data_IF_383081940104
#
_entry.id   IF_383081940104
#
_cell.length_a   1.000
_cell.length_b   1.000
_cell.length_c   1.000
_cell.angle_alpha   90.00
_cell.angle_beta   90.00
_cell.angle_gamma   90.00
#
_symmetry.space_group_name_H-M   'P 1'
#
loop_
_entity.id
_entity.type
_entity.pdbx_description
1 polymer ?
#
# COMPACT_ATOMS: atom_id res chain seq x y z
N UNK A 1 -20.50 -8.83 -25.54
CA UNK A 1 -20.40 -8.48 -24.11
C UNK A 1 -20.18 -7.44 -23.22
N UNK A 2 -21.11 -6.91 -22.43
CA UNK A 2 -20.49 -5.78 -21.39
C UNK A 2 -19.47 -6.17 -20.58
N UNK A 3 -18.37 -5.72 -20.24
CA UNK A 3 -17.17 -6.23 -19.15
C UNK A 3 -17.69 -6.16 -18.27
N UNK A 4 -17.19 -7.00 -17.10
CA UNK A 4 -17.81 -7.19 -15.90
C UNK A 4 -16.18 -6.47 -14.73
N UNK A 5 -16.60 -6.16 -13.56
CA UNK A 5 -15.93 -5.40 -12.98
C UNK A 5 -15.00 -6.39 -12.64
N UNK A 6 -15.10 -8.31 -12.25
CA UNK A 6 -14.17 -8.97 -12.15
C UNK A 6 -13.34 -9.10 -13.08
N UNK A 7 -13.60 -9.30 -14.46
CA UNK A 7 -12.84 -8.82 -15.73
C UNK A 7 -11.94 -7.86 -15.61
N UNK A 8 -12.14 -6.56 -15.17
CA UNK A 8 -11.47 -5.49 -15.46
C UNK A 8 -10.32 -5.53 -14.17
N UNK A 9 -10.72 -5.69 -12.83
CA UNK A 9 -9.65 -6.08 -11.92
C UNK A 9 -8.79 -7.43 -12.35
N UNK A 10 -9.05 -8.87 -12.74
CA UNK A 10 -8.32 -9.67 -13.19
C UNK A 10 -7.41 -9.27 -14.57
N UNK A 11 -7.79 -8.20 -15.84
CA UNK A 11 -6.77 -8.05 -16.76
C UNK A 11 -5.69 -6.84 -15.71
N UNK A 12 -6.72 -6.16 -15.15
CA UNK A 12 -5.34 -4.74 -14.56
C UNK A 12 -4.04 -5.87 -13.60
N UNK A 13 -4.74 -7.04 -12.96
CA UNK A 13 -3.64 -8.07 -12.39
C UNK A 13 -2.78 -8.74 -13.01
N UNK A 14 -3.21 -9.34 -13.98
CA UNK A 14 -2.56 -9.97 -15.44
C UNK A 14 -1.51 -8.79 -16.17
N UNK A 15 -1.54 -7.69 -16.26
CA UNK A 15 -0.33 -6.78 -16.82
C UNK A 15 1.04 -6.84 -15.73
N UNK A 16 2.05 -6.85 -16.59
CA UNK A 16 2.94 -6.80 -15.44
C UNK A 16 3.87 -5.93 -15.28
N UNK A 17 3.30 -5.94 -13.94
CA UNK A 17 4.14 -4.95 -13.27
C UNK A 17 5.70 -4.68 -13.37
N UNK A 18 6.38 -3.45 -13.46
CA UNK A 18 7.26 -3.02 -13.46
C UNK A 18 8.12 -3.21 -12.17
N UNK A 19 9.22 -4.27 -12.55
CA UNK A 19 10.20 -4.67 -11.22
C UNK A 19 9.76 -4.83 -10.33
N UNK A 20 7.94 -6.02 -9.83
CA UNK A 20 7.78 -6.51 -9.05
C UNK A 20 8.62 -7.72 -8.63
N UNK A 21 9.61 -8.24 -9.50
CA UNK A 21 10.69 -9.11 -9.25
C UNK A 21 12.53 -8.19 -8.70
N UNK A 22 12.45 -7.23 -8.55
CA UNK A 22 13.22 -6.47 -8.64
C UNK A 22 12.78 -5.99 -7.16
N UNK A 23 12.12 -6.25 -6.09
CA UNK A 23 12.24 -6.21 -4.77
C UNK A 23 13.21 -6.71 -3.60
N UNK A 24 14.34 -5.77 -3.62
CA UNK A 24 16.03 -6.66 -3.09
C UNK A 24 15.29 -6.94 -1.86
N UNK A 25 14.48 -6.17 -1.05
CA UNK A 25 14.65 -6.33 0.48
C UNK A 25 13.61 -7.39 1.25
N UNK A 26 12.54 -7.73 0.34
CA UNK A 26 11.72 -8.40 0.61
C UNK A 26 12.24 -10.02 0.54
N UNK A 27 13.21 -10.61 -0.03
CA UNK A 27 13.68 -12.06 -0.39
C UNK A 27 14.91 -11.51 1.04
N UNK A 28 15.46 -10.85 1.21
CA UNK A 28 16.58 -10.73 2.33
C UNK A 28 15.97 -10.53 3.31
N UNK A 29 14.77 -10.00 3.56
CA UNK A 29 14.10 -10.51 5.13
C UNK A 29 13.93 -11.78 5.23
N UNK A 30 13.29 -12.20 3.91
CA UNK A 30 12.33 -13.58 4.32
C UNK A 30 13.52 -15.11 4.28
N UNK A 31 14.31 -14.69 4.60
CA UNK A 31 16.31 -15.18 4.17
C UNK A 31 16.53 -15.21 6.11
N UNK A 32 16.23 -14.39 6.60
CA UNK A 32 16.74 -13.66 7.83
C UNK A 32 18.27 -13.01 7.85
N UNK A 33 18.46 -12.33 6.46
CA UNK A 33 19.78 -11.48 6.13
C UNK A 33 19.52 -10.07 6.00
N UNK A 34 18.39 -9.62 6.18
CA UNK A 34 18.33 -7.98 6.09
C UNK A 34 19.36 -7.93 7.63
N UNK A 35 19.99 -6.52 8.01
CA UNK A 35 20.22 -6.01 9.04
C UNK A 35 18.87 -5.47 9.22
N UNK A 36 19.10 -5.56 10.98
CA UNK A 36 18.31 -4.34 11.68
C UNK A 36 17.52 -3.30 11.07
N UNK A 37 19.03 -2.55 10.90
CA UNK A 37 19.12 -1.06 10.17
C UNK A 37 17.65 -1.08 8.87
N UNK A 38 17.49 -1.60 8.24
CA UNK A 38 16.80 -1.78 7.09
C UNK A 38 15.17 -2.30 7.63
N UNK A 39 15.29 -3.01 8.79
CA UNK A 39 13.84 -3.22 9.59
C UNK A 39 13.45 -1.80 10.22
N UNK A 40 14.34 -1.34 10.44
CA UNK A 40 13.83 0.44 11.03
C UNK A 40 13.77 1.10 10.04
N UNK A 41 14.52 1.34 9.06
CA UNK A 41 13.88 2.15 8.31
C UNK A 41 12.62 1.70 7.61
N UNK A 42 12.23 0.50 6.81
CA UNK A 42 11.37 0.39 6.57
C UNK A 42 9.86 0.81 7.34
N UNK A 43 10.15 0.65 8.73
CA UNK A 43 9.15 0.83 9.77
C UNK A 43 8.89 2.58 10.01
N UNK A 44 10.36 3.47 9.48
CA UNK A 44 10.07 4.70 9.65
C UNK A 44 9.46 5.09 8.09
N UNK A 45 9.80 4.59 6.73
CA UNK A 45 9.26 4.88 5.56
C UNK A 45 7.64 4.54 5.53
N UNK A 46 6.95 3.75 6.21
CA UNK A 46 5.88 3.04 6.51
C UNK A 46 5.04 4.68 6.97
N UNK A 47 5.35 4.62 8.46
CA UNK A 47 4.96 5.94 9.19
C UNK A 47 4.59 6.98 8.07
N UNK A 48 5.26 7.82 7.37
CA UNK A 48 5.00 8.62 6.59
C UNK A 48 4.25 8.26 5.27
N UNK A 49 4.16 7.09 4.67
CA UNK A 49 3.41 6.65 3.43
C UNK A 49 1.77 6.54 3.79
N UNK A 50 1.78 5.54 4.95
CA UNK A 50 0.55 5.41 5.59
C UNK A 50 0.20 6.94 6.22
N UNK A 51 0.92 8.07 6.55
CA UNK A 51 0.22 8.93 6.98
C UNK A 51 -0.41 10.02 6.05
N UNK A 52 0.31 9.87 4.29
CA UNK A 52 -0.17 10.25 3.73
C UNK A 52 -1.27 9.54 2.62
N UNK A 53 -0.76 8.44 3.07
CA UNK A 53 -2.52 7.49 2.56
C UNK A 53 -3.42 7.69 2.61
N UNK A 54 -3.48 7.95 4.30
CA UNK A 54 -4.68 8.52 5.21
C UNK A 54 -5.27 9.42 4.73
N UNK A 55 -4.50 10.60 3.93
CA UNK A 55 -5.06 12.16 4.13
C UNK A 55 -5.44 11.57 2.39
N UNK A 56 -4.93 11.52 1.66
CA UNK A 56 -5.54 10.82 0.35
C UNK A 56 -6.98 10.27 0.10
N UNK A 57 -6.97 9.35 0.92
CA UNK A 57 -8.01 8.04 0.79
C UNK A 57 -8.94 8.86 1.56
N UNK A 58 -8.67 9.58 2.30
CA UNK A 58 -10.08 11.19 2.92
C UNK A 58 -10.66 11.73 2.14
N UNK A 59 -9.64 12.14 1.25
CA UNK A 59 -9.90 13.20 0.63
C UNK A 59 -10.73 12.39 -0.72
N UNK A 60 -10.51 11.55 -1.37
CA UNK A 60 -10.64 10.60 -2.06
C UNK A 60 -12.59 10.05 -1.54
N UNK A 61 -12.74 9.38 -0.36
CA UNK A 61 -14.08 9.49 -0.29
C UNK A 61 -14.71 10.91 -0.18
N UNK A 62 -14.27 11.93 0.53
CA UNK A 62 -15.39 12.89 0.07
C UNK A 62 -15.44 13.37 -1.14
N UNK A 63 -14.36 13.35 -2.19
CA UNK A 63 -14.73 13.36 -3.43
C UNK A 63 -15.89 12.58 -4.32
N UNK A 64 -15.15 11.19 -3.93
CA UNK A 64 -16.08 9.97 -4.75
C UNK A 64 -17.88 10.61 -4.22
N UNK A 65 -17.70 10.74 -2.89
CA UNK A 65 -19.17 10.84 -2.54
C UNK A 65 -19.97 11.79 -3.14
N UNK A 66 -19.37 13.76 -3.16
CA UNK A 66 -19.75 14.62 -3.92
C UNK A 66 -19.57 14.51 -5.08
N UNK A 67 -19.67 13.79 -5.82
CA UNK A 67 -19.05 13.13 -7.40
C UNK A 67 -20.12 12.13 -8.18
N UNK A 68 -21.04 11.80 -6.39
CA UNK A 68 -22.01 10.60 -7.21
C UNK A 68 -21.54 9.07 -7.19
N UNK A 69 -20.58 8.46 -6.50
CA UNK A 69 -20.10 7.64 -6.69
C UNK A 69 -19.84 6.95 -5.33
N UNK A 70 -20.95 6.73 -4.79
CA UNK A 70 -21.01 6.26 -3.49
C UNK A 70 -20.35 4.75 -3.18
N UNK A 71 -20.17 4.13 -4.08
CA UNK A 71 -19.84 2.69 -3.61
C UNK A 71 -17.89 3.45 -3.86
N UNK A 72 -17.32 4.07 -4.95
CA UNK A 72 -15.98 4.23 -4.67
C UNK A 72 -15.94 5.00 -3.19
N UNK A 73 -16.75 5.83 -3.22
CA UNK A 73 -16.62 6.44 -1.67
C UNK A 73 -16.31 5.69 -0.44
N UNK A 74 -17.33 4.28 -0.24
CA UNK A 74 -16.91 3.36 0.82
C UNK A 74 -16.05 2.78 0.27
N UNK A 75 -15.04 2.67 0.00
CA UNK A 75 -13.97 1.88 -0.59
C UNK A 75 -13.01 2.45 -0.13
N UNK A 76 -13.24 3.93 -0.62
CA UNK A 76 -11.86 4.79 0.09
C UNK A 76 -12.18 4.89 2.05
N UNK A 77 -13.24 5.52 2.11
CA UNK A 77 -13.62 5.71 3.35
C UNK A 77 -12.63 4.00 4.64
N UNK A 78 -13.26 2.94 4.04
CA UNK A 78 -12.91 1.74 4.79
C UNK A 78 -10.91 1.51 4.20
N UNK A 79 -10.50 2.36 3.39
CA UNK A 79 -9.05 1.91 3.12
C UNK A 79 -8.60 3.15 4.25
N UNK A 80 -9.21 4.05 4.75
CA UNK A 80 -8.60 5.05 5.51
C UNK A 80 -8.90 5.12 6.90
N UNK A 81 -9.96 4.31 7.22
CA UNK A 81 -9.69 3.42 8.79
C UNK A 81 -8.97 2.40 8.60
N UNK A 82 -8.61 1.70 7.58
CA UNK A 82 -7.47 0.52 7.47
C UNK A 82 -5.65 1.06 7.87
N UNK A 83 -6.03 2.89 7.04
CA UNK A 83 -4.40 3.17 7.52
C UNK A 83 -4.47 3.77 8.91
N UNK A 84 -5.33 3.96 9.58
CA UNK A 84 -5.40 4.33 10.76
C UNK A 84 -5.11 3.37 12.03
N UNK A 85 -6.00 2.49 11.74
CA UNK A 85 -5.09 1.12 12.06
C UNK A 85 -3.94 0.44 12.00
N UNK A 86 -3.30 0.91 10.51
CA UNK A 86 -2.36 0.54 10.29
C UNK A 86 -1.18 1.50 11.10
N UNK A 87 -1.17 2.51 11.32
CA UNK A 87 -0.65 3.83 11.96
C UNK A 87 -0.41 2.99 13.77
N UNK A 88 -1.40 2.74 14.07
CA UNK A 88 -1.15 2.08 15.80
C UNK A 88 -0.40 1.22 16.03
N UNK A 89 -0.47 -0.03 14.82
CA UNK A 89 0.22 -1.39 14.77
C UNK A 89 1.72 -0.99 14.55
N UNK A 90 1.85 -0.36 13.58
CA UNK A 90 3.04 0.20 13.53
C UNK A 90 4.08 0.36 14.45
N UNK A 91 3.54 1.24 15.75
CA UNK A 91 4.01 1.32 16.98
C UNK A 91 5.11 -0.17 17.26
N UNK A 92 4.40 -1.13 17.70
CA UNK A 92 5.44 -1.86 18.51
C UNK A 92 6.40 -2.78 17.36
N UNK A 93 5.86 -2.74 16.12
CA UNK A 93 6.91 -2.80 14.89
C UNK A 93 8.50 -2.02 14.87
N UNK A 94 8.19 -1.13 15.33
CA UNK A 94 9.18 0.26 15.53
C UNK A 94 10.21 0.28 16.98
N UNK A 95 9.09 -0.14 17.62
CA UNK A 95 9.73 -0.50 19.29
C UNK A 95 10.94 -1.57 19.56
N UNK A 96 10.09 -2.51 18.33
CA UNK A 96 11.20 -4.50 18.15
C UNK A 96 12.06 -3.63 17.31
N UNK A 97 12.23 -2.65 16.44
CA UNK A 97 13.33 -2.41 15.75
C UNK A 97 14.46 -1.56 16.67
N UNK A 98 14.04 -0.86 17.61
CA UNK A 98 14.63 -0.42 18.77
C UNK A 98 14.24 1.57 18.43
N UNK A 99 13.73 1.55 17.92
CA UNK A 99 12.76 2.77 17.41
C UNK A 99 11.96 3.57 19.00
N UNK A 100 12.33 4.62 19.17
CA UNK A 100 11.26 5.47 20.36
C UNK A 100 10.44 6.57 19.06
N UNK A 101 9.17 6.94 19.71
CA UNK A 101 8.32 8.31 19.49
C UNK A 101 9.37 9.33 18.58
N UNK A 102 9.99 9.62 19.53
CA UNK A 102 11.42 10.59 19.16
C UNK A 102 12.01 10.43 17.61
N UNK A 103 12.64 9.45 17.85
CA UNK A 103 13.33 8.70 16.10
C UNK A 103 12.29 8.83 15.37
N UNK A 104 10.92 8.23 15.53
CA UNK A 104 10.19 8.15 14.17
C UNK A 104 9.41 9.59 14.04
N UNK A 105 9.74 10.81 14.51
CA UNK A 105 9.00 11.57 14.60
C UNK A 105 10.30 12.73 14.18
N UNK A 106 11.45 12.29 14.21
CA UNK A 106 12.89 12.92 14.16
C UNK A 106 13.08 13.00 12.46
N UNK A 107 12.26 11.17 11.75
CA UNK A 107 12.72 11.09 10.78
C UNK A 107 12.29 11.77 9.23
N UNK A 108 13.47 11.88 8.50
CA UNK A 108 13.46 12.70 7.55
C UNK A 108 13.17 11.19 6.45
N UNK A 109 12.08 11.27 5.65
CA UNK A 109 12.04 10.19 4.73
C UNK A 109 12.92 10.39 3.41
N UNK A 110 13.50 9.22 3.20
CA UNK A 110 14.24 8.80 1.54
C UNK A 110 13.39 9.58 0.49
N UNK A 111 13.62 10.41 -0.05
CA UNK A 111 13.26 10.80 -1.53
C UNK A 111 12.44 9.54 -2.42
N UNK A 112 13.34 8.72 -2.46
CA UNK A 112 12.66 7.20 -2.95
C UNK A 112 11.51 6.55 -2.50
N UNK A 113 11.28 6.98 -0.96
CA UNK A 113 9.97 5.94 -0.78
C UNK A 113 8.79 7.08 -0.53
N UNK A 114 8.89 8.26 -0.82
CA UNK A 114 8.09 9.13 -0.91
C UNK A 114 7.71 9.45 -2.39
N UNK A 115 8.04 8.27 -3.40
CA UNK A 115 7.71 8.65 -4.67
C UNK A 115 5.91 8.07 -4.71
N UNK A 116 5.84 7.02 -4.11
CA UNK A 116 4.45 6.30 -4.28
C UNK A 116 3.49 7.41 -3.57
N UNK A 117 3.64 7.79 -2.25
CA UNK A 117 2.92 8.64 -1.33
C UNK A 117 2.34 9.66 -2.27
N UNK A 118 3.25 10.33 -3.07
CA UNK A 118 3.45 11.73 -3.72
C UNK A 118 2.33 11.47 -4.88
N UNK A 119 2.76 9.92 -6.12
CA UNK A 119 1.58 9.54 -6.70
C UNK A 119 0.14 9.29 -6.24
N UNK A 120 -0.28 8.82 -5.37
CA UNK A 120 -1.31 8.63 -4.76
C UNK A 120 -1.68 10.13 -4.25
N UNK A 121 -1.42 10.56 -3.72
CA UNK A 121 -1.66 12.20 -3.72
C UNK A 121 -2.47 13.06 -5.12
N UNK A 122 -1.35 12.77 -6.17
CA UNK A 122 -1.73 13.13 -7.50
C UNK A 122 -3.11 12.57 -8.19
N UNK A 123 -2.83 11.75 -7.69
CA UNK A 123 -4.52 10.81 -7.81
C UNK A 123 -5.71 10.78 -7.42
N UNK A 124 -5.29 10.86 -5.68
CA UNK A 124 -6.16 11.56 -5.23
C UNK A 124 -6.93 13.06 -5.56
N UNK A 125 -5.94 14.16 -6.41
CA UNK A 125 -6.36 15.71 -6.72
C UNK A 125 -7.41 15.27 -8.07
N UNK A 126 -6.65 14.69 -8.65
CA UNK A 126 -7.00 14.90 -10.34
C UNK A 126 -7.24 13.31 -10.73
N UNK A 127 -7.44 12.03 -10.75
CA UNK A 127 -8.10 11.33 -10.70
C UNK A 127 -9.34 10.88 -11.32
N UNK A 128 -9.88 10.00 -11.92
CA UNK A 128 -11.26 9.32 -11.48
C UNK A 128 -11.31 8.75 -10.51
N UNK A 129 -12.34 8.35 -9.39
CA UNK A 129 -12.26 7.93 -8.36
C UNK A 129 -12.49 6.22 -8.85
N UNK A 130 -13.13 5.72 -10.08
CA UNK A 130 -12.95 4.45 -10.45
C UNK A 130 -11.96 4.08 -10.68
N UNK A 131 -11.34 4.92 -11.60
CA UNK A 131 -9.57 4.37 -11.97
C UNK A 131 -8.63 3.84 -10.68
N UNK A 132 -8.80 5.21 -10.07
CA UNK A 132 -7.77 4.74 -8.56
C UNK A 132 -8.36 3.79 -7.96
N UNK A 133 -9.34 3.27 -7.39
CA UNK A 133 -10.23 2.04 -7.25
C UNK A 133 -9.37 0.71 -8.02
N UNK A 134 -9.01 0.84 -9.07
CA UNK A 134 -8.70 -0.66 -9.61
C UNK A 134 -7.19 -0.20 -9.71
N UNK A 135 -6.65 0.66 -9.75
CA UNK A 135 -5.77 0.83 -9.73
C UNK A 135 -4.65 0.47 -8.45
N UNK A 136 -5.34 0.73 -7.12
CA UNK A 136 -5.01 0.48 -5.53
C UNK A 136 -5.16 -0.78 -5.89
N UNK A 137 -6.12 -1.63 -5.91
CA UNK A 137 -6.78 -3.02 -5.98
C UNK A 137 -5.36 -4.12 -6.40
N UNK A 138 -5.11 -3.74 -7.68
CA UNK A 138 -3.86 -4.36 -8.02
C UNK A 138 -2.49 -4.13 -6.96
N UNK A 139 -2.42 -3.26 -6.69
CA UNK A 139 -1.31 -2.81 -5.69
C UNK A 139 -1.45 -3.50 -4.68
N UNK A 140 -2.58 -4.05 -3.60
CA UNK A 140 -2.57 -4.40 -2.53
C UNK A 140 -2.65 -5.69 -2.45
N UNK A 141 -2.98 -6.82 -3.74
CA UNK A 141 -2.69 -7.58 -3.77
C UNK A 141 -0.86 -8.15 -3.71
N UNK A 142 -0.03 -7.22 -4.65
CA UNK A 142 1.28 -6.98 -4.12
C UNK A 142 2.03 -7.10 -3.15
N UNK A 143 1.40 -6.24 -2.13
CA UNK A 143 1.31 -5.24 -0.75
C UNK A 143 1.20 -6.93 -0.19
N UNK A 144 0.02 -7.29 -0.22
CA UNK A 144 -0.51 -8.37 0.88
C UNK A 144 0.52 -9.50 0.89
N UNK A 145 1.13 -9.99 -0.09
CA UNK A 145 1.82 -11.14 -0.36
C UNK A 145 3.68 -10.74 0.30
N UNK A 146 3.95 -9.34 0.21
CA UNK A 146 5.52 -9.15 0.81
C UNK A 146 5.02 -8.84 2.33
N UNK A 147 3.88 -8.46 2.80
CA UNK A 147 3.57 -8.28 4.44
C UNK A 147 3.23 -9.71 4.77
N UNK A 148 3.20 -10.83 3.57
CA UNK A 148 2.67 -11.84 4.77
C UNK A 148 4.65 -12.78 4.93
N UNK A 149 5.32 -12.57 3.65
CA UNK A 149 6.69 -12.64 3.45
C UNK A 149 7.26 -12.43 5.26
N UNK A 150 7.16 -11.10 5.35
CA UNK A 150 8.04 -10.35 6.16
C UNK A 150 7.45 -10.77 7.65
N UNK A 151 6.06 -11.08 7.82
CA UNK A 151 5.31 -11.36 8.94
C UNK A 151 6.35 -12.80 9.64
N UNK A 152 6.26 -13.31 8.38
CA UNK A 152 6.57 -14.85 9.04
C UNK A 152 7.81 -15.33 9.06
N UNK A 153 8.97 -14.26 8.69
CA UNK A 153 10.27 -13.79 8.63
C UNK A 153 10.58 -13.39 9.98
N UNK A 154 9.85 -12.09 10.53
CA UNK A 154 10.16 -11.68 11.68
C UNK A 154 9.73 -12.45 12.98
N UNK A 155 8.93 -13.39 12.87
CA UNK A 155 8.50 -14.85 14.00
C UNK A 155 9.61 -15.55 13.86
N UNK A 156 10.07 -15.83 12.64
CA UNK A 156 11.03 -17.39 12.49
C UNK A 156 12.32 -17.13 12.68
N UNK A 157 12.87 -15.66 12.46
CA UNK A 157 14.23 -15.45 11.84
C UNK A 157 14.65 -14.41 13.05
N UNK A 158 13.91 -13.00 13.37
CA UNK A 158 14.72 -11.91 13.89
C UNK A 158 14.02 -12.24 15.44
N UNK A 159 13.67 -13.58 15.75
CA UNK A 159 13.22 -12.82 17.38
C UNK A 159 12.39 -12.14 18.01
N UNK A 160 11.65 -12.14 17.01
CA UNK A 160 10.41 -10.10 17.37
C UNK A 160 9.66 -10.31 18.12
N UNK A 161 9.05 -10.07 18.85
CA UNK A 161 7.36 -10.29 19.73
C UNK A 161 6.42 -10.73 18.73
N UNK A 162 5.68 -11.17 19.68
CA UNK A 162 4.46 -11.15 18.75
C UNK A 162 3.71 -9.99 18.32
N UNK A 163 3.63 -8.83 19.24
CA UNK A 163 2.49 -7.60 18.59
C UNK A 163 3.74 -6.70 17.60
N UNK A 164 4.92 -7.18 17.27
CA UNK A 164 5.81 -6.38 16.19
C UNK A 164 5.07 -6.91 14.90
N UNK A 165 4.67 -7.91 14.59
CA UNK A 165 4.05 -7.90 13.38
C UNK A 165 2.30 -7.99 12.96
N UNK A 166 2.38 -7.30 14.20
CA UNK A 166 0.53 -6.89 13.51
C UNK A 166 0.60 -6.22 12.70
N UNK A 167 1.49 -4.92 12.16
CA UNK A 167 1.45 -4.29 11.25
C UNK A 167 1.16 -5.01 9.59
N UNK A 168 2.04 -6.27 9.93
CA UNK A 168 1.98 -6.93 8.35
C UNK A 168 1.04 -7.95 8.60
N UNK A 169 0.42 -8.58 9.40
CA UNK A 169 -0.67 -9.49 9.54
C UNK A 169 -1.65 -8.88 9.13
N UNK A 170 -2.00 -7.44 9.48
CA UNK A 170 -3.28 -6.73 8.97
C UNK A 170 -3.50 -6.66 7.73
N UNK A 171 -2.22 -6.38 6.76
CA UNK A 171 -2.27 -6.26 4.99
C UNK A 171 -2.37 -8.30 4.48
N UNK A 172 -1.82 -8.41 5.82
CA UNK A 172 -1.30 -10.35 4.83
C UNK A 172 -2.45 -11.12 4.76
N UNK A 173 -3.28 -10.65 5.59
CA UNK A 173 -5.06 -11.72 5.87
C UNK A 173 -5.96 -11.55 4.76
N UNK A 174 -6.65 -12.27 4.02
CA UNK A 174 -7.61 -12.22 3.13
C UNK A 174 -8.21 -11.26 3.78
N UNK A 175 -9.22 -9.99 2.93
CA UNK A 175 -9.83 -8.96 2.86
C UNK A 175 -11.25 -9.21 1.88
N UNK A 176 -12.06 -10.28 2.27
CA UNK A 176 -13.21 -10.41 1.10
C UNK A 176 -14.39 -9.12 1.23
N UNK A 177 -14.43 -8.43 1.85
CA UNK A 177 -15.05 -7.22 2.51
C UNK A 177 -14.67 -6.34 1.40
N UNK A 178 -13.37 -6.18 1.49
CA UNK A 178 -12.60 -5.04 0.88
C UNK A 178 -12.43 -5.47 -0.81
N UNK A 179 -12.58 -6.64 -1.47
CA UNK A 179 -12.54 -7.17 -2.27
C UNK A 179 -14.26 -6.89 -2.97
N UNK A 180 -14.91 -6.89 -2.13
CA UNK A 180 -16.64 -6.45 -2.56
C UNK A 180 -16.54 -5.60 -2.78
N UNK A 181 -16.09 -4.41 -2.13
CA UNK A 181 -15.79 -2.94 -1.76
C UNK A 181 -15.38 -2.54 -3.35
N UNK A 182 -14.25 -3.33 -3.67
CA UNK A 182 -13.21 -2.72 -4.93
C UNK A 182 -14.58 -3.36 -6.27
N UNK A 183 -15.24 -3.89 -5.71
CA UNK A 183 -15.74 -4.93 -7.02
C UNK A 183 -17.27 -3.85 -7.14
N UNK A 184 -17.75 -3.32 -6.55
CA UNK A 184 -18.88 -2.78 -6.45
C UNK A 184 -18.52 -0.93 -6.91
N UNK A 185 -17.28 -0.92 -6.58
CA UNK A 185 -16.64 0.47 -7.30
C UNK A 185 -16.42 0.21 -8.51
N UNK A 186 -15.72 -0.73 -8.99
CA UNK A 186 -15.35 -0.89 -10.08
C UNK A 186 -16.76 -0.97 -11.46
N UNK A 187 -17.85 -1.71 -10.71
CA UNK A 187 -19.30 -1.80 -11.36
C UNK A 187 -19.69 -0.36 -11.39
N UNK A 188 -19.97 0.09 -10.21
CA UNK A 188 -20.24 1.62 -10.39
C UNK A 188 -20.07 2.31 -11.50
N UNK A 189 -19.02 2.48 -11.52
CA UNK A 189 -18.03 3.30 -12.39
C UNK A 189 -18.19 3.00 -13.77
N UNK A 190 -18.20 1.65 -14.08
CA UNK A 190 -18.34 0.68 -15.65
C UNK A 190 -19.87 1.53 -15.82
N UNK A 191 -21.04 1.04 -15.32
CA UNK A 191 -22.20 1.33 -15.63
C UNK A 191 -22.42 3.18 -15.70
N UNK A 192 -21.91 3.98 -15.14
CA UNK A 192 -21.55 5.05 -15.49
C UNK A 192 -20.63 5.46 -16.56
N UNK A 193 -20.14 4.81 -16.59
CA UNK A 193 -19.56 4.86 -17.56
C UNK A 193 -18.18 6.10 -17.56
N UNK A 194 -17.82 5.78 -16.28
CA UNK A 194 -17.00 7.08 -15.85
C UNK A 194 -15.46 6.00 -16.05
N UNK A 195 -15.64 4.95 -15.93
CA UNK A 195 -14.15 3.83 -15.34
C UNK A 195 -13.43 4.02 -16.89
N UNK A 196 -12.23 4.73 -16.71
CA UNK A 196 -11.10 4.52 -18.07
C UNK A 196 -10.25 3.47 -17.86
N UNK A 197 -10.40 2.47 -18.27
CA UNK A 197 -9.55 1.20 -18.04
C UNK A 197 -7.86 1.54 -18.46
N UNK A 198 -7.47 1.76 -19.38
CA UNK A 198 -6.55 2.35 -20.07
C UNK A 198 -5.97 3.41 -19.20
N UNK A 199 -6.70 4.33 -18.02
CA UNK A 199 -5.57 5.17 -17.22
C UNK A 199 -5.99 4.49 -15.69
N UNK A 200 -6.82 3.93 -15.46
CA UNK A 200 -6.53 2.83 -14.29
C UNK A 200 -5.48 1.79 -14.10
N UNK A 201 -5.06 1.44 -15.30
CA UNK A 201 -3.88 0.24 -15.94
C UNK A 201 -2.63 1.39 -15.62
N UNK A 202 -2.56 2.25 -16.24
CA UNK A 202 -1.88 3.67 -16.23
C UNK A 202 -1.21 3.48 -14.40
N UNK A 203 -2.16 4.08 -14.22
CA UNK A 203 -1.99 4.36 -12.43
C UNK A 203 -1.16 3.45 -11.74
N UNK A 204 -1.78 1.92 -12.33
CA UNK A 204 -1.45 1.10 -11.68
C UNK A 204 0.15 0.51 -11.45
N UNK A 205 -0.01 0.79 -12.91
CA UNK A 205 1.71 0.69 -13.15
C UNK A 205 2.26 1.45 -12.69
N UNK A 206 2.30 2.70 -12.45
CA UNK A 206 2.85 3.32 -11.96
C UNK A 206 3.03 3.37 -10.54
N UNK A 207 1.96 3.03 -10.06
CA UNK A 207 2.27 2.76 -7.95
C UNK A 207 2.78 1.68 -8.60
N UNK A 208 3.19 0.45 -9.05
CA UNK A 208 4.02 -0.57 -8.24
C UNK A 208 5.18 -0.25 -8.68
N UNK A 209 5.36 1.12 -9.85
CA UNK A 209 6.93 1.13 -10.09
C UNK A 209 7.44 1.60 -8.68
N UNK A 210 6.58 2.55 -8.30
CA UNK A 210 7.24 3.58 -7.08
C UNK A 210 7.08 2.39 -5.55
N UNK A 211 6.23 1.66 -6.03
CA UNK A 211 6.53 0.75 -5.04
C UNK A 211 8.08 0.11 -5.05
N UNK A 212 8.45 -0.40 -6.08
CA UNK A 212 9.82 -1.10 -6.19
C UNK A 212 10.80 -0.48 -6.37
N UNK A 213 10.23 1.01 -6.56
CA UNK A 213 11.63 2.26 -5.58
C UNK A 213 11.88 2.68 -4.26
N UNK A 214 9.98 2.31 -3.54
CA UNK A 214 10.17 2.46 -2.33
C UNK A 214 11.00 1.22 -1.54
N UNK A 215 10.81 0.23 -2.14
CA UNK A 215 11.57 -0.97 -1.52
C UNK A 215 13.45 -1.07 -1.93
N UNK A 216 13.65 -0.28 -3.15
CA UNK A 216 14.89 -0.26 -2.95
C UNK A 216 15.47 1.27 -2.19
N UNK A 217 15.05 2.34 -2.24
CA UNK A 217 15.17 3.14 -0.91
C UNK A 217 15.35 2.39 0.34
N UNK A 218 14.11 1.80 1.43
CA UNK A 218 14.29 1.19 2.19
C UNK A 218 16.46 0.43 2.17
N UNK A 219 16.18 -0.35 1.09
CA UNK A 219 17.30 -1.23 1.24
C UNK A 219 18.34 -0.55 0.95
N UNK A 220 18.83 0.41 0.35
CA UNK A 220 19.93 1.67 0.63
C UNK A 220 20.09 2.52 1.97
N UNK A 221 18.80 2.01 3.14
CA UNK A 221 19.20 2.77 4.40
C UNK A 221 20.40 2.34 4.97
N UNK A 222 21.14 3.12 5.00
CA UNK A 222 22.62 2.83 5.96
C UNK A 222 21.91 3.11 7.31
N UNK A 223 23.04 2.09 8.17
CA UNK A 223 22.98 2.51 9.54
C UNK A 223 23.41 3.80 9.67
N UNK A 224 23.11 4.32 10.28
CA UNK A 224 24.03 5.90 10.68
C UNK A 224 25.30 5.72 11.53
N UNK A 225 26.14 6.43 11.09
CA UNK A 225 27.63 6.06 11.17
C UNK A 225 27.98 6.59 12.84
#
# INVERSE_FOLDING_TARGET
MARTAREVLEDAAREPAPGADDNPVVPLIARGGAPRAVLAALALEQHHVIAADLISYRHLATRAAGSGSPAAAAFFAALADGEETALCLLGPFAAACGLDEAAVRAHEPALACQAYPACTAMLALGAEPADVVVALSVNFATWGGFCREVARALRSRYGFPDEAYGFFDLFARPDPEGEARALAAVEEGLADGRLTERLAWRYGRLLQGYEAMFWRGVGEARPDA
#
